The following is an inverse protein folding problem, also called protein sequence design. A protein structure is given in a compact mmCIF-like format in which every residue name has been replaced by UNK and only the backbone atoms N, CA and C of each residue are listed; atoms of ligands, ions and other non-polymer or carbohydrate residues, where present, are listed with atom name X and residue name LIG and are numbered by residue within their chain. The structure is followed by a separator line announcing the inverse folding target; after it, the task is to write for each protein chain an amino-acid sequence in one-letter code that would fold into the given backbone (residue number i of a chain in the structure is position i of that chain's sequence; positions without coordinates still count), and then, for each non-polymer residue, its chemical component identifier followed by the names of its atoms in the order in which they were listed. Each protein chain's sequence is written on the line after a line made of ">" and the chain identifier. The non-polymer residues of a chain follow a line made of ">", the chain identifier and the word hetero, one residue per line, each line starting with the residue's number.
data_IF_076326251058
#
_entry.id   IF_076326251058
#
_cell.length_a   1.000
_cell.length_b   1.000
_cell.length_c   1.000
_cell.angle_alpha   90.00
_cell.angle_beta   90.00
_cell.angle_gamma   90.00
#
_symmetry.space_group_name_H-M   'P 1'
#
loop_
_entity.id
_entity.type
_entity.pdbx_description
1 polymer ?
#
# COMPACT_ATOMS: atom_id res chain seq x y z
N UNK A 1 -22.42 23.57 -26.13
CA UNK A 1 -22.83 22.78 -25.70
C UNK A 1 -22.40 21.37 -24.98
N UNK A 2 -21.26 20.30 -25.85
CA UNK A 2 -20.82 19.35 -25.64
C UNK A 2 -21.01 18.85 -24.11
N UNK A 3 -19.63 20.16 -24.09
CA UNK A 3 -19.07 20.07 -22.29
C UNK A 3 -19.68 20.74 -21.57
N UNK A 4 -20.73 21.69 -21.59
CA UNK A 4 -22.22 22.15 -20.58
C UNK A 4 -22.81 20.68 -20.56
N UNK A 5 -23.17 19.95 -21.32
CA UNK A 5 -23.82 18.65 -21.30
C UNK A 5 -23.15 17.87 -20.24
N UNK A 6 -21.82 17.32 -20.31
CA UNK A 6 -21.07 16.53 -19.73
C UNK A 6 -20.87 16.96 -18.28
N UNK A 7 -20.69 18.19 -17.73
CA UNK A 7 -20.87 19.25 -16.98
C UNK A 7 -21.77 19.08 -15.97
N UNK A 8 -23.20 19.06 -16.54
CA UNK A 8 -24.67 18.78 -15.95
C UNK A 8 -24.82 17.48 -15.37
N UNK A 9 -24.48 16.55 -16.46
CA UNK A 9 -24.49 15.12 -16.32
C UNK A 9 -23.77 15.02 -14.71
N UNK A 10 -22.30 15.06 -14.45
CA UNK A 10 -21.99 15.28 -13.59
C UNK A 10 -22.19 16.18 -11.94
N UNK A 11 -22.47 16.82 -12.08
CA UNK A 11 -23.25 17.56 -11.08
C UNK A 11 -24.63 16.93 -10.73
N UNK A 12 -25.88 16.42 -11.88
CA UNK A 12 -26.84 15.75 -11.46
C UNK A 12 -26.38 14.06 -11.07
N UNK A 13 -25.20 13.61 -11.71
CA UNK A 13 -24.96 11.92 -10.77
C UNK A 13 -24.21 11.98 -9.18
N UNK A 14 -23.49 14.04 -8.80
CA UNK A 14 -22.97 13.90 -7.74
C UNK A 14 -23.83 14.25 -6.79
N UNK A 15 -25.22 14.70 -7.18
CA UNK A 15 -26.06 15.23 -6.31
C UNK A 15 -27.19 14.26 -6.02
N UNK A 16 -27.57 13.34 -6.97
CA UNK A 16 -28.24 12.09 -6.11
C UNK A 16 -27.22 10.84 -5.40
N UNK A 17 -25.93 11.08 -5.69
CA UNK A 17 -25.59 9.47 -4.58
C UNK A 17 -24.96 10.68 -3.64
N UNK A 18 -24.48 11.99 -3.73
CA UNK A 18 -24.72 12.71 -2.32
C UNK A 18 -26.18 12.26 -1.39
N UNK A 19 -27.01 12.64 -1.81
CA UNK A 19 -28.58 12.87 -1.08
C UNK A 19 -28.80 11.12 -0.76
N UNK A 20 -28.56 10.50 -1.60
CA UNK A 20 -28.48 8.98 -1.50
C UNK A 20 -27.49 8.57 -0.14
N UNK A 21 -26.45 9.01 -0.03
CA UNK A 21 -25.68 8.46 1.00
C UNK A 21 -25.86 9.27 2.23
N UNK A 22 -25.33 10.70 1.71
CA UNK A 22 -25.56 11.44 2.85
C UNK A 22 -27.28 11.58 3.53
N UNK A 23 -27.97 11.25 3.18
CA UNK A 23 -29.75 10.92 4.18
C UNK A 23 -29.65 9.67 4.56
N UNK A 24 -29.26 8.32 3.55
CA UNK A 24 -29.20 7.64 4.89
C UNK A 24 -28.11 7.58 6.21
N UNK A 25 -27.22 8.22 5.57
CA UNK A 25 -26.04 8.11 6.60
C UNK A 25 -26.68 9.19 7.94
N UNK A 26 -27.44 9.79 7.55
CA UNK A 26 -27.91 11.05 8.82
C UNK A 26 -28.80 10.09 9.66
N UNK A 27 -30.17 9.48 8.59
CA UNK A 27 -31.11 8.20 9.06
C UNK A 27 -30.66 7.12 10.08
N UNK A 28 -29.09 6.15 9.53
CA UNK A 28 -28.82 5.72 10.65
C UNK A 28 -27.60 6.12 11.99
N UNK A 29 -27.36 7.46 11.36
CA UNK A 29 -26.77 8.38 12.59
C UNK A 29 -27.92 8.36 13.89
N UNK A 30 -29.30 8.55 13.34
CA UNK A 30 -29.83 9.19 14.13
C UNK A 30 -30.93 7.83 15.21
N UNK A 31 -30.51 6.39 14.65
CA UNK A 31 -30.86 5.14 15.41
C UNK A 31 -29.58 4.68 16.41
N UNK A 32 -28.96 5.69 16.19
CA UNK A 32 -27.27 5.11 17.29
C UNK A 32 -27.60 5.79 18.56
N UNK A 33 -27.73 5.27 19.72
CA UNK A 33 -27.76 5.18 21.02
C UNK A 33 -27.32 6.17 21.99
N UNK A 34 -26.36 6.44 21.25
CA UNK A 34 -25.00 7.37 22.05
C UNK A 34 -24.84 8.41 21.22
N UNK A 35 -24.09 9.80 21.64
CA UNK A 35 -23.37 10.87 21.13
C UNK A 35 -21.98 11.29 21.65
N UNK A 36 -21.12 11.56 21.12
CA UNK A 36 -20.15 11.58 21.18
C UNK A 36 -20.24 13.50 21.42
N UNK A 37 -19.74 13.67 23.14
CA UNK A 37 -19.83 14.38 23.74
C UNK A 37 -19.07 15.94 23.60
N UNK A 38 -18.81 17.13 22.89
CA UNK A 38 -18.60 18.32 22.63
C UNK A 38 -19.14 19.65 23.05
N UNK A 39 -17.64 19.92 23.61
CA UNK A 39 -17.32 21.13 24.21
C UNK A 39 -18.39 22.51 23.21
N UNK A 40 -19.52 23.04 23.62
CA UNK A 40 -20.52 23.68 22.91
C UNK A 40 -19.88 25.51 22.64
N UNK A 41 -20.00 25.54 21.41
CA UNK A 41 -18.79 26.73 20.57
C UNK A 41 -19.10 27.91 21.78
N UNK A 42 -17.70 28.88 22.26
CA UNK A 42 -17.14 29.73 22.70
C UNK A 42 -17.03 30.80 22.08
N UNK A 43 -17.20 30.70 20.86
CA UNK A 43 -16.88 31.88 19.56
C UNK A 43 -18.78 32.52 19.43
N UNK A 44 -18.29 33.27 19.15
CA UNK A 44 -19.70 34.72 18.52
C UNK A 44 -20.29 33.96 17.06
N UNK A 45 -21.53 33.45 17.35
CA UNK A 45 -22.82 32.86 16.31
C UNK A 45 -22.89 34.24 15.40
N UNK A 46 -22.64 34.18 14.02
CA UNK A 46 -22.74 34.57 12.96
C UNK A 46 -23.95 34.32 11.97
N UNK A 47 -25.02 34.15 11.95
CA UNK A 47 -25.58 33.94 11.37
C UNK A 47 -26.16 34.47 9.59
N UNK A 48 -25.06 35.85 9.30
CA UNK A 48 -24.89 36.62 8.09
C UNK A 48 -23.99 35.85 7.59
N UNK A 49 -23.34 35.05 7.90
CA UNK A 49 -22.63 34.41 7.25
C UNK A 49 -23.16 33.30 6.37
N UNK A 50 -24.50 32.66 6.55
CA UNK A 50 -25.43 31.48 5.81
C UNK A 50 -25.23 31.66 4.09
N UNK A 51 -25.20 32.96 3.72
CA UNK A 51 -24.70 32.94 1.88
C UNK A 51 -23.72 32.26 1.74
N UNK A 52 -22.39 32.78 2.36
CA UNK A 52 -21.44 32.14 2.43
C UNK A 52 -21.28 30.67 2.57
N UNK A 53 -21.80 30.36 3.40
CA UNK A 53 -22.04 28.82 3.87
C UNK A 53 -22.25 28.34 1.89
N UNK A 54 -23.94 28.93 2.01
CA UNK A 54 -24.49 28.17 0.71
C UNK A 54 -23.45 28.30 -0.52
N UNK A 55 -22.98 29.08 -0.55
CA UNK A 55 -22.18 29.80 -2.32
C UNK A 55 -21.18 27.91 -2.36
N UNK A 56 -21.13 26.98 -1.45
CA UNK A 56 -20.52 26.20 -1.62
C UNK A 56 -21.32 25.48 -3.27
N UNK A 57 -22.29 25.57 -2.94
CA UNK A 57 -23.03 24.98 -4.60
C UNK A 57 -22.67 26.17 -5.82
N UNK A 58 -22.51 26.80 -5.33
CA UNK A 58 -22.07 27.95 -6.83
C UNK A 58 -21.10 27.30 -6.91
N UNK A 59 -19.77 27.21 -5.94
CA UNK A 59 -18.22 27.11 -6.35
C UNK A 59 -18.25 25.79 -7.14
N UNK A 60 -19.00 24.61 -6.67
CA UNK A 60 -19.08 23.38 -7.53
C UNK A 60 -19.77 23.48 -8.87
N UNK A 61 -20.78 23.96 -8.88
CA UNK A 61 -20.93 24.14 -10.50
C UNK A 61 -19.89 25.27 -11.35
N UNK A 62 -19.01 25.89 -10.39
CA UNK A 62 -18.41 27.02 -11.43
C UNK A 62 -17.05 25.80 -11.53
N UNK A 63 -16.69 24.57 -10.74
CA UNK A 63 -15.19 24.01 -10.90
C UNK A 63 -16.10 23.23 -11.90
N UNK A 64 -17.29 22.26 -11.77
CA UNK A 64 -17.86 21.88 -13.03
C UNK A 64 -18.09 22.08 -14.63
N UNK A 65 -18.07 23.54 -14.39
CA UNK A 65 -18.00 24.04 -15.39
C UNK A 65 -16.60 24.56 -16.16
N UNK A 66 -15.67 25.12 -15.39
CA UNK A 66 -14.45 25.77 -15.67
C UNK A 66 -13.33 24.44 -16.08
N UNK A 67 -13.76 23.69 -15.45
CA UNK A 67 -12.04 22.45 -14.46
C UNK A 67 -12.20 21.54 -15.34
N UNK A 68 -10.80 21.41 -16.23
CA UNK A 68 -10.76 20.40 -17.34
C UNK A 68 -10.84 19.32 -17.07
N UNK A 69 -10.41 18.50 -15.35
CA UNK A 69 -10.45 17.71 -15.18
C UNK A 69 -11.51 17.35 -13.85
N UNK A 70 -12.88 17.06 -14.87
CA UNK A 70 -13.86 16.98 -14.22
C UNK A 70 -14.17 15.52 -13.45
N UNK A 71 -13.69 14.38 -14.67
CA UNK A 71 -13.68 13.04 -13.81
C UNK A 71 -12.90 12.95 -12.41
N UNK A 72 -11.83 13.95 -12.25
CA UNK A 72 -10.96 13.53 -11.07
C UNK A 72 -11.83 14.39 -9.82
N UNK A 73 -12.23 15.66 -10.37
CA UNK A 73 -13.02 16.33 -9.54
C UNK A 73 -13.98 15.28 -9.08
N UNK A 74 -14.51 15.21 -9.79
CA UNK A 74 -16.13 13.84 -9.35
C UNK A 74 -15.68 12.77 -8.65
N UNK A 75 -14.73 12.08 -8.62
CA UNK A 75 -14.10 10.80 -8.45
C UNK A 75 -13.48 11.03 -6.65
N UNK A 76 -12.67 12.44 -6.19
CA UNK A 76 -12.35 13.52 -5.83
C UNK A 76 -14.05 13.34 -4.50
N UNK A 77 -14.85 14.42 -5.02
CA UNK A 77 -15.79 14.17 -4.39
C UNK A 77 -16.57 13.01 -3.84
N UNK A 78 -16.81 12.00 -4.42
CA UNK A 78 -17.12 10.73 -4.49
C UNK A 78 -16.65 9.92 -3.40
N UNK A 79 -15.37 9.98 -3.70
CA UNK A 79 -14.31 9.26 -2.42
C UNK A 79 -14.75 9.98 -1.09
N UNK A 80 -14.79 11.36 -0.97
CA UNK A 80 -15.17 12.39 0.05
C UNK A 80 -16.28 11.59 0.93
N UNK A 81 -17.24 11.61 0.29
CA UNK A 81 -18.71 11.08 0.48
C UNK A 81 -18.73 9.81 0.89
N UNK A 82 -17.92 8.73 0.18
CA UNK A 82 -18.07 7.42 0.30
C UNK A 82 -17.33 6.58 2.03
N UNK A 83 -16.38 7.77 1.99
CA UNK A 83 -15.30 7.98 3.27
C UNK A 83 -15.95 8.81 4.78
N UNK A 84 -16.85 9.77 4.01
CA UNK A 84 -17.38 10.32 5.04
C UNK A 84 -18.94 9.73 6.01
N UNK A 85 -19.75 8.88 4.91
CA UNK A 85 -20.39 8.73 5.50
C UNK A 85 -20.95 7.58 6.80
N UNK A 86 -19.46 6.30 6.64
CA UNK A 86 -19.78 5.87 7.54
C UNK A 86 -19.06 6.35 8.84
N UNK A 87 -18.07 7.30 8.99
CA UNK A 87 -18.13 8.00 10.07
C UNK A 87 -19.15 8.87 10.81
N UNK A 88 -20.38 9.60 10.21
CA UNK A 88 -21.04 10.25 10.71
C UNK A 88 -22.07 9.23 11.61
N UNK A 89 -21.98 7.41 11.00
CA UNK A 89 -22.98 6.53 11.75
C UNK A 89 -21.89 6.24 13.22
N UNK A 90 -20.57 5.91 12.72
CA UNK A 90 -19.85 5.26 13.89
C UNK A 90 -19.26 6.42 15.10
N UNK A 91 -18.78 7.81 14.76
CA UNK A 91 -19.22 9.04 15.23
C UNK A 91 -19.97 10.16 15.73
N UNK A 92 -20.96 9.55 16.22
CA UNK A 92 -22.33 10.89 15.74
C UNK A 92 -21.82 11.68 16.92
N UNK A 93 -21.54 12.65 16.38
CA UNK A 93 -20.88 14.05 17.13
C UNK A 93 -22.56 14.76 18.32
N UNK A 94 -22.26 15.21 19.31
CA UNK A 94 -23.82 15.97 19.90
C UNK A 94 -23.78 17.33 18.59
N UNK A 95 -25.11 17.30 18.41
CA UNK A 95 -25.64 18.96 18.05
C UNK A 95 -25.30 20.58 18.68
N UNK A 96 -24.24 20.73 17.83
CA UNK A 96 -24.68 22.41 18.42
C UNK A 96 -26.08 22.73 18.42
N UNK A 97 -25.78 23.27 20.08
CA UNK A 97 -27.21 24.06 20.46
C UNK A 97 -26.97 25.79 20.27
N UNK A 98 -27.79 26.19 19.39
CA UNK A 98 -28.08 28.01 18.93
C UNK A 98 -28.16 28.24 19.84
N UNK A 99 -27.90 29.23 19.99
CA UNK A 99 -27.99 30.49 21.34
C UNK A 99 -29.78 30.92 21.03
N UNK A 100 -30.02 31.38 19.83
CA UNK A 100 -31.23 31.86 19.49
C UNK A 100 -31.13 31.93 17.86
N UNK A 101 -32.58 31.15 17.69
CA UNK A 101 -32.98 30.87 16.36
C UNK A 101 -32.97 32.09 15.40
N UNK A 102 -31.91 32.60 14.53
CA UNK A 102 -32.35 33.81 14.09
C UNK A 102 -33.27 33.98 13.10
N UNK A 103 -33.52 35.26 12.89
CA UNK A 103 -34.77 35.56 11.75
C UNK A 103 -34.18 35.95 10.47
N UNK A 104 -33.60 34.88 9.86
CA UNK A 104 -32.48 35.46 8.98
C UNK A 104 -33.39 34.10 7.23
N UNK A 105 -33.84 34.55 6.39
CA UNK A 105 -34.14 33.23 5.33
C UNK A 105 -33.05 32.54 4.66
N UNK A 106 -32.07 32.99 4.93
CA UNK A 106 -30.36 32.46 4.19
C UNK A 106 -29.79 31.54 5.40
N UNK A 107 -30.33 31.69 6.48
CA UNK A 107 -30.24 30.62 7.61
C UNK A 107 -30.84 29.63 7.49
N UNK A 108 -32.42 30.41 7.67
CA UNK A 108 -33.08 28.81 7.61
C UNK A 108 -32.99 27.83 6.63
N UNK A 109 -32.44 28.16 5.40
CA UNK A 109 -31.96 27.81 3.98
C UNK A 109 -30.52 26.75 4.27
N UNK A 110 -30.05 27.79 4.95
CA UNK A 110 -28.87 27.23 5.40
C UNK A 110 -28.93 25.51 6.42
N UNK A 111 -29.58 26.07 7.28
CA UNK A 111 -29.92 25.12 8.29
C UNK A 111 -31.09 23.78 8.34
N UNK A 112 -31.77 24.23 7.10
CA UNK A 112 -33.00 23.08 6.83
C UNK A 112 -32.16 21.85 5.80
N UNK A 113 -30.82 22.77 5.26
CA UNK A 113 -30.08 21.54 4.09
C UNK A 113 -29.26 20.61 4.77
N UNK A 114 -28.48 21.76 5.71
CA UNK A 114 -27.63 20.66 6.37
C UNK A 114 -28.13 19.76 7.54
N UNK A 115 -28.08 18.53 7.22
CA UNK A 115 -27.79 17.13 8.12
C UNK A 115 -27.66 17.50 9.41
N UNK A 116 -28.33 16.90 10.54
CA UNK A 116 -27.91 17.40 12.47
C UNK A 116 -26.68 16.60 12.53
N UNK A 117 -26.83 15.50 12.10
CA UNK A 117 -25.86 14.35 12.49
C UNK A 117 -24.59 14.12 11.83
N UNK A 118 -24.47 15.17 10.73
CA UNK A 118 -23.07 14.69 9.64
C UNK A 118 -22.19 15.84 9.65
N UNK A 119 -21.47 16.02 11.39
CA UNK A 119 -20.59 16.34 11.69
C UNK A 119 -19.20 16.59 10.88
N UNK A 120 -18.74 15.17 11.42
CA UNK A 120 -17.59 14.35 11.40
C UNK A 120 -17.29 13.90 10.36
N UNK A 121 -16.32 13.81 9.28
CA UNK A 121 -15.46 15.13 8.47
C UNK A 121 -16.56 16.29 7.96
N UNK A 122 -16.24 17.36 8.07
CA UNK A 122 -17.17 18.58 7.53
C UNK A 122 -17.40 18.01 5.99
N UNK A 123 -17.96 17.79 5.63
CA UNK A 123 -17.88 17.53 3.38
C UNK A 123 -18.16 18.54 2.57
N UNK A 124 -18.37 19.86 3.99
CA UNK A 124 -18.92 21.38 3.24
C UNK A 124 -17.16 21.67 2.97
N UNK A 125 -16.27 21.57 4.30
CA UNK A 125 -15.05 22.56 3.63
C UNK A 125 -14.36 21.31 2.83
N UNK A 126 -14.86 19.95 2.94
CA UNK A 126 -13.75 18.95 1.65
C UNK A 126 -14.22 18.89 0.45
N UNK A 127 -15.35 19.86 0.33
CA UNK A 127 -15.82 19.82 -1.35
C UNK A 127 -15.24 21.16 -1.45
N UNK A 128 -15.38 22.18 -0.87
CA UNK A 128 -15.01 23.47 -1.08
C UNK A 128 -13.55 23.34 -1.51
N UNK A 129 -12.65 22.90 -0.90
CA UNK A 129 -11.26 22.75 -0.82
C UNK A 129 -10.76 21.79 -1.97
N UNK A 130 -11.50 21.38 -2.24
CA UNK A 130 -11.33 20.14 -3.95
C UNK A 130 -12.08 20.67 -4.79
N UNK A 131 -13.05 21.63 -4.50
CA UNK A 131 -13.14 22.32 -5.93
C UNK A 131 -12.02 23.65 -6.40
N UNK A 132 -11.96 24.37 -5.02
CA UNK A 132 -10.57 25.63 -5.43
C UNK A 132 -9.35 24.40 -5.75
N UNK A 133 -9.20 23.61 -5.41
CA UNK A 133 -7.71 22.89 -6.14
C UNK A 133 -8.10 22.63 -7.13
N UNK A 134 -8.96 21.93 -7.92
CA UNK A 134 -9.30 21.59 -9.25
C UNK A 134 -9.55 23.07 -10.31
N UNK A 135 -9.73 24.10 -9.67
CA UNK A 135 -9.57 25.32 -10.35
C UNK A 135 -8.51 25.86 -10.36
N UNK A 136 -7.41 25.86 -9.31
CA UNK A 136 -6.18 26.17 -9.15
C UNK A 136 -5.99 28.08 -10.15
N UNK A 137 -7.07 28.37 -8.67
CA UNK A 137 -6.81 29.74 -9.06
C UNK A 137 -6.84 30.66 -7.22
N UNK A 138 -6.46 31.53 -7.00
CA UNK A 138 -6.08 32.06 -5.24
C UNK A 138 -7.43 32.63 -5.14
N UNK A 139 -8.17 33.02 -6.05
CA UNK A 139 -9.25 33.52 -5.26
C UNK A 139 -10.47 32.61 -5.14
N UNK A 140 -10.15 31.43 -6.26
CA UNK A 140 -11.31 29.98 -5.32
C UNK A 140 -10.91 29.73 -4.19
N UNK A 141 -9.38 29.38 -3.86
CA UNK A 141 -9.01 29.28 -2.66
C UNK A 141 -9.24 29.91 -1.57
N UNK A 142 -9.16 31.40 -1.21
CA UNK A 142 -9.70 32.13 -0.86
C UNK A 142 -11.70 32.04 -0.48
N UNK A 143 -12.12 31.80 -1.19
CA UNK A 143 -13.49 31.35 -1.48
C UNK A 143 -13.62 30.27 -0.33
N UNK A 144 -12.68 29.11 -0.96
CA UNK A 144 -13.01 27.93 -0.15
C UNK A 144 -13.20 28.04 1.51
N UNK A 145 -11.98 28.82 1.64
CA UNK A 145 -11.29 29.53 2.62
C UNK A 145 -12.37 30.02 3.89
N UNK A 146 -13.36 31.24 3.04
CA UNK A 146 -14.61 31.75 3.16
C UNK A 146 -15.58 30.94 3.76
N UNK A 147 -15.66 30.05 2.90
CA UNK A 147 -16.98 28.40 3.26
C UNK A 147 -16.32 28.29 4.17
N UNK A 148 -15.19 27.50 4.89
CA UNK A 148 -14.73 26.60 5.68
C UNK A 148 -14.76 27.27 7.35
N UNK A 149 -14.81 28.74 6.94
CA UNK A 149 -14.79 29.86 8.08
C UNK A 149 -16.36 29.96 8.56
N UNK A 150 -16.97 30.13 7.40
CA UNK A 150 -18.72 30.06 7.12
C UNK A 150 -19.04 29.25 8.03
N UNK A 151 -19.26 27.33 8.14
CA UNK A 151 -19.46 26.37 8.80
C UNK A 151 -18.84 26.69 10.61
N UNK A 152 -18.49 27.34 10.79
CA UNK A 152 -18.45 27.57 11.83
C UNK A 152 -18.57 28.93 12.35
N UNK A 153 -18.97 30.00 12.00
CA UNK A 153 -19.35 31.01 12.60
C UNK A 153 -20.93 30.60 12.43
N UNK A 154 -21.52 30.22 11.75
CA UNK A 154 -22.88 29.63 11.30
C UNK A 154 -23.28 28.20 12.66
N UNK A 155 -22.16 27.88 13.25
CA UNK A 155 -22.65 26.73 14.17
C UNK A 155 -23.21 25.60 13.29
N UNK A 156 -22.71 25.10 12.09
CA UNK A 156 -22.84 24.23 11.34
C UNK A 156 -21.97 22.71 11.75
N UNK A 157 -20.45 23.13 11.68
CA UNK A 157 -19.49 22.28 12.46
C UNK A 157 -18.80 22.87 13.29
N UNK A 158 -18.32 21.88 13.94
CA UNK A 158 -17.01 22.46 15.00
C UNK A 158 -15.60 22.38 14.31
N UNK A 159 -14.74 23.15 14.62
CA UNK A 159 -13.48 23.18 14.05
C UNK A 159 -12.60 22.01 14.11
N UNK A 160 -12.62 21.13 14.59
CA UNK A 160 -12.35 19.77 14.60
C UNK A 160 -12.75 18.95 13.05
N UNK A 161 -14.19 19.50 12.48
CA UNK A 161 -15.05 18.65 11.58
C UNK A 161 -14.32 19.41 10.35
N UNK A 162 -14.11 20.66 10.34
CA UNK A 162 -13.53 21.77 9.59
C UNK A 162 -12.09 21.35 9.09
N UNK A 163 -10.97 20.48 10.19
CA UNK A 163 -9.73 19.99 9.70
C UNK A 163 -9.89 18.41 9.66
N UNK A 164 -10.67 17.92 9.45
CA UNK A 164 -10.90 16.42 9.35
C UNK A 164 -11.28 16.71 7.41
N UNK A 165 -12.09 17.84 7.21
CA UNK A 165 -12.44 17.56 5.97
C UNK A 165 -11.78 18.01 5.19
N UNK A 166 -10.60 18.83 6.18
CA UNK A 166 -9.65 19.67 5.04
C UNK A 166 -8.25 18.19 5.15
N UNK A 167 -8.40 17.43 5.78
CA UNK A 167 -7.15 16.14 5.41
C UNK A 167 -8.21 15.25 4.26
N UNK A 168 -9.17 14.74 4.80
CA UNK A 168 -10.44 14.44 3.84
C UNK A 168 -10.22 14.69 2.31
N UNK A 169 -10.16 16.39 2.37
CA UNK A 169 -9.76 16.27 0.74
C UNK A 169 -8.90 16.47 0.13
N UNK A 170 -7.42 16.51 1.25
CA UNK A 170 -6.04 16.30 0.62
C UNK A 170 -5.89 15.13 0.06
N UNK A 171 -6.10 14.22 1.06
CA UNK A 171 -6.41 12.21 1.06
C UNK A 171 -6.62 11.58 -0.69
N UNK A 172 -8.35 12.79 -0.53
CA UNK A 172 -9.12 12.15 -2.06
C UNK A 172 -8.61 12.93 -3.14
N UNK A 173 -7.88 13.94 -3.02
CA UNK A 173 -6.81 14.84 -4.28
C UNK A 173 -6.05 13.91 -4.28
N UNK A 174 -4.77 13.47 -3.31
CA UNK A 174 -4.08 12.89 -3.68
C UNK A 174 -4.05 11.47 -3.92
N UNK A 175 -5.30 10.37 -3.43
CA UNK A 175 -5.56 9.61 -4.07
C UNK A 175 -5.77 9.49 -5.75
N UNK A 176 -6.40 10.79 -6.24
CA UNK A 176 -7.04 10.71 -7.42
C UNK A 176 -6.06 11.26 -8.73
N UNK A 177 -4.91 12.09 -7.96
CA UNK A 177 -3.58 12.95 -8.79
C UNK A 177 -2.34 11.55 -9.20
N UNK A 178 -2.19 10.22 -8.95
CA UNK A 178 -1.56 9.61 -9.10
C UNK A 178 -0.53 9.46 -7.99
N UNK A 179 -0.41 10.50 -6.86
CA UNK A 179 0.79 10.06 -6.48
C UNK A 179 0.40 9.38 -5.31
N UNK A 180 -0.96 9.07 -5.13
CA UNK A 180 -1.45 8.19 -4.34
C UNK A 180 -1.70 6.98 -5.18
N UNK A 181 -2.21 6.51 -6.59
CA UNK A 181 -2.28 5.53 -7.11
C UNK A 181 -1.38 4.67 -6.88
N UNK A 182 -0.02 4.63 -7.06
CA UNK A 182 0.92 3.79 -6.93
C UNK A 182 0.87 3.14 -5.36
N UNK A 183 0.65 4.52 -3.90
CA UNK A 183 0.10 3.32 -3.24
C UNK A 183 -0.75 2.42 -2.70
N UNK A 184 -1.95 3.15 -3.63
CA UNK A 184 -3.20 2.15 -3.83
C UNK A 184 -3.07 0.46 -4.44
N UNK A 185 -2.14 0.69 -5.71
CA UNK A 185 -1.39 -0.27 -6.17
C UNK A 185 -0.64 -1.19 -5.27
N UNK A 186 0.04 -0.78 -4.79
CA UNK A 186 0.79 -1.63 -3.42
C UNK A 186 0.11 -1.91 -2.26
N UNK A 187 -1.14 -1.30 -2.06
CA UNK A 187 -2.05 -1.52 -1.22
C UNK A 187 -2.78 -2.88 -1.55
N UNK A 188 -3.19 -2.40 -2.60
CA UNK A 188 -3.87 -3.64 -3.32
C UNK A 188 -2.98 -5.31 -3.79
N UNK A 189 -1.69 -5.34 -3.96
CA UNK A 189 -1.34 -6.24 -4.18
C UNK A 189 -0.55 -7.09 -3.00
N UNK A 190 -0.58 -6.04 -1.41
CA UNK A 190 -0.51 -6.75 -0.55
C UNK A 190 -1.84 -7.59 -0.04
N UNK A 191 -2.75 -6.95 -0.16
CA UNK A 191 -4.35 -7.70 -0.32
C UNK A 191 -4.51 -9.14 -1.32
N UNK A 192 -3.57 -8.94 -1.85
CA UNK A 192 -3.57 -9.91 -3.27
C UNK A 192 -2.87 -11.08 -2.20
N UNK A 193 -1.33 -10.64 -2.55
CA UNK A 193 -0.53 -11.58 -1.98
C UNK A 193 -0.45 -12.11 -0.68
N UNK A 194 -1.38 -11.63 0.81
CA UNK A 194 -1.70 -12.13 1.82
C UNK A 194 -2.36 -13.10 1.65
N UNK A 195 -3.63 -12.83 0.65
CA UNK A 195 -4.88 -13.93 0.13
C UNK A 195 -4.48 -15.27 -0.33
N UNK A 196 -3.34 -14.64 -0.98
CA UNK A 196 -2.80 -16.50 -1.97
C UNK A 196 -1.93 -16.87 -0.40
N UNK A 197 -1.26 -16.24 -0.19
CA UNK A 197 -0.11 -16.88 0.62
C UNK A 197 -0.37 -16.22 2.43
N UNK A 198 -0.85 -17.07 2.94
CA UNK A 198 -0.85 -16.61 4.67
C UNK A 198 0.35 -16.16 5.24
N UNK A 199 1.54 -16.74 4.53
CA UNK A 199 2.93 -15.84 5.07
C UNK A 199 3.16 -14.80 5.06
N UNK A 200 2.17 -14.27 3.87
CA UNK A 200 2.93 -12.35 3.54
C UNK A 200 1.92 -11.94 4.81
N UNK A 201 1.09 -12.32 5.48
CA UNK A 201 0.59 -11.26 6.41
C UNK A 201 1.28 -10.62 7.18
N UNK A 202 2.34 -11.25 7.74
CA UNK A 202 3.24 -10.64 8.87
C UNK A 202 3.97 -9.49 8.32
N UNK A 203 4.48 -10.29 7.03
CA UNK A 203 5.36 -8.99 6.15
C UNK A 203 4.61 -7.97 5.74
N UNK A 204 3.34 -7.93 5.06
CA UNK A 204 2.37 -6.61 5.16
C UNK A 204 2.15 -5.83 6.00
N UNK A 205 1.68 -6.46 7.16
CA UNK A 205 1.73 -5.39 8.69
C UNK A 205 3.40 -4.79 9.42
N UNK A 206 4.21 -5.82 8.75
CA UNK A 206 5.20 -5.08 9.02
C UNK A 206 5.65 -3.72 7.91
N UNK A 207 5.75 -3.96 6.85
CA UNK A 207 5.15 -2.88 5.79
C UNK A 207 4.56 -1.98 6.06
N UNK A 208 3.37 -2.17 6.38
CA UNK A 208 2.81 -0.82 6.74
C UNK A 208 3.05 -0.03 8.01
N UNK A 209 3.60 -1.18 9.11
CA UNK A 209 3.87 -0.43 10.18
C UNK A 209 5.23 0.52 9.59
N UNK A 210 6.14 -0.24 8.63
CA UNK A 210 7.13 0.93 8.72
C UNK A 210 6.72 1.95 7.21
N UNK A 211 6.15 2.06 6.73
CA UNK A 211 5.64 3.20 6.12
C UNK A 211 4.81 4.06 7.13
N UNK A 212 4.43 3.94 8.17
CA UNK A 212 4.03 4.92 9.18
C UNK A 212 5.00 5.46 10.08
N UNK A 213 5.82 4.47 10.66
CA UNK A 213 6.99 4.99 11.23
C UNK A 213 7.95 5.66 10.83
N UNK A 214 8.40 5.39 9.32
CA UNK A 214 9.21 5.73 8.95
C UNK A 214 8.94 6.08 7.56
N UNK A 215 8.07 7.17 6.96
CA UNK A 215 7.47 7.00 6.07
C UNK A 215 8.48 7.00 4.67
N UNK A 216 9.97 7.24 4.74
CA UNK A 216 11.16 6.95 3.70
C UNK A 216 10.72 5.66 2.82
N UNK A 217 11.76 5.34 4.20
CA UNK A 217 11.97 3.67 4.32
C UNK A 217 10.80 2.79 3.96
N UNK A 218 9.85 3.13 4.79
CA UNK A 218 8.75 2.03 4.53
C UNK A 218 8.23 2.26 3.23
N UNK A 219 8.59 3.36 2.44
CA UNK A 219 7.79 3.51 1.08
C UNK A 219 8.68 2.68 -0.15
N UNK A 220 10.14 2.90 0.59
CA UNK A 220 10.94 1.95 -0.77
C UNK A 220 11.13 0.49 -0.30
N UNK A 221 10.31 0.02 1.25
CA UNK A 221 10.91 -1.60 1.27
C UNK A 221 9.13 -1.78 0.61
N UNK A 222 7.84 -1.05 0.78
CA UNK A 222 6.62 -1.33 0.24
C UNK A 222 6.60 -1.45 -1.47
N UNK A 223 7.61 -0.35 -2.17
CA UNK A 223 7.32 -0.58 -3.31
C UNK A 223 8.34 -1.59 -3.89
N UNK A 224 9.65 -2.00 -3.09
CA UNK A 224 10.47 -2.65 -3.43
C UNK A 224 9.65 -4.31 -3.55
N UNK A 225 8.99 -5.00 -1.76
CA UNK A 225 8.16 -6.03 -2.21
C UNK A 225 7.50 -5.78 -3.45
N UNK A 226 6.10 -4.82 -3.57
CA UNK A 226 4.78 -5.11 -4.51
C UNK A 226 5.51 -5.52 -5.48
N UNK A 227 6.32 -4.83 -6.05
CA UNK A 227 7.00 -4.51 -7.18
C UNK A 227 7.91 -6.35 -7.56
N UNK A 228 8.93 -6.07 -7.09
CA UNK A 228 9.40 -7.41 -7.01
C UNK A 228 7.99 -9.15 -6.93
N UNK A 229 7.54 -8.88 -6.23
CA UNK A 229 6.57 -9.93 -5.81
C UNK A 229 5.73 -10.13 -7.20
N UNK A 230 4.71 -8.79 -7.60
CA UNK A 230 4.50 -9.11 -8.59
C UNK A 230 4.97 -9.59 -10.11
N UNK A 231 6.14 -9.50 -10.45
CA UNK A 231 7.17 -9.87 -11.00
C UNK A 231 7.03 -11.70 -10.75
N UNK A 232 7.57 -11.68 -10.00
CA UNK A 232 7.47 -13.10 -9.32
C UNK A 232 5.97 -14.24 -9.46
N UNK A 233 5.19 -13.35 -8.57
CA UNK A 233 3.81 -14.14 -9.34
C UNK A 233 3.29 -14.29 -10.82
N UNK A 234 4.08 -13.17 -11.85
CA UNK A 234 3.67 -13.65 -13.21
C UNK A 234 4.66 -14.75 -13.17
N UNK A 235 5.80 -14.62 -13.49
CA UNK A 235 6.88 -15.99 -13.89
C UNK A 235 6.40 -17.25 -12.76
N UNK A 236 5.73 -17.46 -11.97
CA UNK A 236 5.38 -18.41 -11.37
C UNK A 236 3.49 -19.19 -11.75
N UNK A 237 3.26 -17.82 -12.91
CA UNK A 237 1.96 -18.16 -13.20
C UNK A 237 0.97 -18.30 -12.50
N UNK A 238 1.37 -17.51 -11.11
CA UNK A 238 -0.31 -16.92 -10.12
C UNK A 238 -0.69 -15.91 -10.90
N UNK A 239 -0.41 -15.06 -11.34
CA UNK A 239 -1.08 -13.83 -12.57
C UNK A 239 -1.10 -14.56 -13.71
N UNK A 240 -2.75 -14.25 -14.47
CA UNK A 240 -2.58 -14.29 -15.86
C UNK A 240 -1.83 -12.85 -16.91
N UNK A 241 -0.86 -13.48 -17.60
CA UNK A 241 -0.42 -12.00 -18.55
C UNK A 241 -0.39 -12.51 -19.99
N UNK A 242 -0.67 -11.38 -20.54
CA UNK A 242 -0.47 -11.64 -22.50
C UNK A 242 0.83 -11.80 -23.02
N UNK A 243 1.06 -13.22 -23.36
CA UNK A 243 2.22 -13.73 -23.57
C UNK A 243 3.11 -14.29 -22.30
N UNK A 244 4.42 -14.78 -22.85
CA UNK A 244 5.35 -15.55 -22.30
C UNK A 244 5.63 -14.90 -21.09
N UNK A 245 5.68 -15.14 -19.93
CA UNK A 245 6.07 -14.97 -18.56
C UNK A 245 7.37 -14.43 -18.75
N UNK A 246 8.26 -15.41 -19.11
CA UNK A 246 9.85 -14.80 -19.25
C UNK A 246 9.98 -13.31 -20.33
N UNK A 247 9.21 -13.36 -21.18
CA UNK A 247 9.24 -11.65 -22.08
C UNK A 247 9.06 -11.22 -21.11
N UNK A 248 7.87 -11.02 -20.62
CA UNK A 248 7.50 -9.74 -19.82
C UNK A 248 8.68 -9.86 -18.41
N UNK A 249 8.95 -10.18 -17.94
CA UNK A 249 10.21 -10.32 -17.03
C UNK A 249 11.29 -9.71 -17.67
N UNK A 250 11.91 -10.18 -18.88
CA UNK A 250 13.15 -10.08 -19.67
C UNK A 250 12.79 -8.03 -20.39
N UNK A 251 11.41 -7.92 -20.37
CA UNK A 251 10.88 -6.42 -20.81
C UNK A 251 11.11 -5.58 -19.64
N UNK A 252 10.63 -6.05 -18.66
CA UNK A 252 10.87 -5.28 -17.10
C UNK A 252 12.90 -4.79 -17.42
N UNK A 253 13.28 -6.12 -17.41
CA UNK A 253 14.80 -5.53 -17.24
C UNK A 253 15.04 -4.74 -18.18
N UNK A 254 14.95 -4.53 -19.49
CA UNK A 254 15.26 -3.52 -20.09
C UNK A 254 14.74 -2.46 -19.95
N UNK A 255 13.54 -2.07 -19.48
CA UNK A 255 12.69 -1.50 -18.85
C UNK A 255 13.27 -0.46 -17.64
N UNK A 256 14.44 -1.12 -16.76
CA UNK A 256 15.26 -1.09 -15.88
C UNK A 256 16.42 -0.36 -15.90
N UNK A 257 16.90 -1.06 -16.99
CA UNK A 257 18.12 -0.54 -18.24
C UNK A 257 17.87 0.72 -19.00
N UNK A 258 16.61 1.20 -19.22
CA UNK A 258 16.17 1.97 -20.43
C UNK A 258 16.00 3.42 -19.49
N UNK A 259 15.27 3.34 -18.38
CA UNK A 259 14.61 4.23 -17.91
C UNK A 259 13.17 4.40 -18.54
N UNK A 260 12.48 3.32 -18.96
CA UNK A 260 11.67 3.90 -20.54
C UNK A 260 10.34 3.04 -20.04
N UNK A 261 9.64 3.14 -18.78
CA UNK A 261 8.62 2.61 -17.61
C UNK A 261 7.74 3.09 -18.40
N UNK A 262 6.62 2.58 -19.11
CA UNK A 262 4.78 3.03 -19.57
C UNK A 262 4.12 3.34 -18.49
N UNK A 263 2.58 3.26 -18.58
CA UNK A 263 1.77 3.77 -17.60
C UNK A 263 1.05 2.76 -16.88
N UNK A 264 0.87 1.42 -17.16
CA UNK A 264 0.50 0.27 -16.61
C UNK A 264 0.90 0.09 -15.21
N UNK A 265 0.56 -0.52 -14.01
CA UNK A 265 0.77 -0.70 -12.98
C UNK A 265 2.04 -0.91 -12.47
N UNK A 266 2.80 -1.80 -13.47
CA UNK A 266 3.66 -2.60 -13.20
C UNK A 266 5.00 -1.68 -13.22
N UNK A 267 4.62 -1.05 -14.35
CA UNK A 267 5.56 0.14 -14.63
C UNK A 267 5.45 1.32 -13.85
N UNK A 268 4.18 1.71 -13.54
CA UNK A 268 4.37 2.93 -12.58
C UNK A 268 4.60 2.47 -10.94
N UNK A 269 5.25 1.13 -10.44
CA UNK A 269 5.51 0.69 -9.08
C UNK A 269 7.03 0.90 -9.86
N UNK A 270 7.52 -0.09 -10.80
CA UNK A 270 8.99 0.36 -11.07
C UNK A 270 9.52 1.46 -11.14
N UNK A 271 8.55 2.49 -12.04
CA UNK A 271 9.57 3.91 -12.25
C UNK A 271 9.50 4.54 -10.52
N UNK A 272 8.76 4.02 -9.90
CA UNK A 272 8.36 5.06 -8.69
C UNK A 272 10.27 4.60 -7.86
N UNK A 273 9.82 2.91 -8.13
CA UNK A 273 11.20 2.29 -6.96
C UNK A 273 12.19 2.72 -7.47
N UNK A 274 12.42 3.28 -8.75
CA UNK A 274 13.75 3.41 -9.37
C UNK A 274 14.23 4.72 -9.00
N UNK A 275 13.25 5.78 -8.86
CA UNK A 275 13.35 7.10 -8.19
C UNK A 275 13.67 7.36 -6.92
N UNK A 276 12.84 6.10 -6.07
CA UNK A 276 13.15 6.09 -4.59
C UNK A 276 14.38 5.50 -4.44
N UNK A 277 14.53 4.26 -4.79
CA UNK A 277 15.43 3.68 -4.71
C UNK A 277 16.40 3.15 -5.77
N UNK A 278 17.81 3.94 -6.05
CA UNK A 278 18.02 3.59 -7.32
C UNK A 278 19.67 2.66 -7.59
N UNK A 279 18.86 1.66 -6.90
CA UNK A 279 19.79 -0.05 -7.21
C UNK A 279 19.20 -0.33 -8.62
N UNK A 280 19.50 -0.06 -9.32
CA UNK A 280 19.36 -0.87 -10.81
C UNK A 280 19.36 -2.14 -10.94
N UNK A 281 20.95 -1.88 -10.88
CA UNK A 281 21.64 -3.61 -11.33
C UNK A 281 21.58 -4.26 -10.34
N UNK A 282 20.87 -4.10 -8.95
CA UNK A 282 20.55 -5.43 -7.92
C UNK A 282 19.23 -5.99 -8.21
N UNK A 283 18.24 -5.13 -8.73
CA UNK A 283 16.82 -4.90 -9.17
C UNK A 283 16.92 -5.95 -10.45
N UNK A 284 17.67 -5.75 -11.06
CA UNK A 284 17.81 -6.44 -12.53
C UNK A 284 18.14 -7.79 -12.34
N UNK A 285 19.03 -7.73 -11.22
CA UNK A 285 20.01 -9.26 -11.03
C UNK A 285 18.86 -9.96 -10.55
N UNK A 286 18.18 -9.52 -9.61
CA UNK A 286 16.83 -10.52 -8.65
C UNK A 286 15.81 -10.69 -9.75
N UNK A 287 15.78 -9.83 -10.83
CA UNK A 287 14.76 -10.51 -11.61
C UNK A 287 15.02 -11.36 -12.76
N UNK A 288 16.67 -11.91 -12.63
CA UNK A 288 17.27 -12.26 -13.52
C UNK A 288 17.41 -14.08 -13.20
N UNK A 289 17.44 -13.66 -11.44
CA UNK A 289 17.55 -15.04 -10.87
C UNK A 289 16.19 -15.60 -10.69
N UNK A 290 15.29 -15.03 -10.71
CA UNK A 290 13.41 -15.68 -10.84
C UNK A 290 13.28 -15.94 -12.37
N UNK A 291 14.17 -15.34 -13.78
CA UNK A 291 13.89 -15.69 -14.87
C UNK A 291 14.45 -17.20 -15.02
N UNK A 292 15.90 -17.25 -14.25
CA UNK A 292 16.53 -18.21 -14.20
C UNK A 292 15.76 -19.81 -13.51
N UNK A 293 15.27 -19.52 -12.42
CA UNK A 293 14.18 -20.33 -11.68
C UNK A 293 13.26 -21.00 -12.37
N UNK A 294 12.49 -20.23 -13.62
CA UNK A 294 11.05 -20.28 -14.26
C UNK A 294 11.64 -21.32 -15.38
N UNK A 295 12.96 -20.73 -16.13
CA UNK A 295 13.70 -21.75 -17.18
C UNK A 295 14.60 -23.31 -16.68
N UNK A 296 14.51 -22.80 -15.24
CA UNK A 296 14.81 -24.64 -14.43
C UNK A 296 13.46 -25.35 -14.28
N UNK A 297 11.87 -24.70 -13.88
CA UNK A 297 10.93 -25.40 -14.06
C UNK A 297 10.67 -25.66 -15.68
N UNK A 298 10.20 -25.42 -16.27
CA UNK A 298 10.45 -25.24 -18.00
C UNK A 298 11.16 -26.51 -18.02
N UNK A 299 12.45 -26.27 -18.15
CA UNK A 299 13.29 -27.34 -18.76
C UNK A 299 13.75 -28.81 -17.91
N UNK A 300 12.93 -28.38 -17.02
CA UNK A 300 13.21 -29.87 -15.69
C UNK A 300 14.65 -29.67 -15.80
N UNK A 301 15.07 -28.43 -15.08
CA UNK A 301 16.65 -28.46 -14.93
C UNK A 301 16.72 -28.51 -13.39
N UNK A 302 17.43 -29.38 -13.11
CA UNK A 302 18.10 -29.92 -11.61
C UNK A 302 19.80 -29.26 -11.76
N UNK A 303 20.12 -27.88 -10.73
CA UNK A 303 21.26 -27.41 -10.26
C UNK A 303 22.19 -28.71 -9.33
N UNK A 304 23.32 -28.55 -9.94
CA UNK A 304 24.80 -28.96 -9.19
C UNK A 304 24.54 -28.63 -7.49
N UNK A 305 25.57 -28.81 -6.48
CA UNK A 305 25.45 -28.76 -5.22
C UNK A 305 26.16 -26.98 -5.37
N UNK A 306 27.38 -27.14 -6.24
CA UNK A 306 27.98 -25.78 -6.32
C UNK A 306 26.81 -24.72 -6.66
N UNK A 307 26.47 -25.01 -8.05
CA UNK A 307 25.26 -23.85 -8.77
C UNK A 307 24.61 -23.53 -8.12
N UNK A 308 23.49 -25.03 -7.11
CA UNK A 308 22.61 -24.17 -5.83
C UNK A 308 23.10 -23.40 -5.15
N UNK A 309 24.04 -23.70 -4.22
CA UNK A 309 24.74 -22.81 -3.27
C UNK A 309 24.88 -21.34 -3.48
N UNK A 310 25.86 -21.01 -5.40
CA UNK A 310 25.91 -19.75 -5.84
C UNK A 310 24.51 -18.97 -5.81
N UNK A 311 23.43 -20.14 -6.81
CA UNK A 311 22.37 -19.20 -6.89
C UNK A 311 21.19 -18.81 -5.30
N UNK A 312 21.66 -19.27 -4.40
CA UNK A 312 21.15 -18.76 -3.04
C UNK A 312 21.59 -18.05 -2.42
N UNK A 313 23.11 -18.14 -2.71
CA UNK A 313 23.91 -16.98 -1.81
C UNK A 313 23.57 -15.72 -2.64
N UNK A 314 23.88 -16.01 -3.79
CA UNK A 314 23.65 -14.34 -4.66
C UNK A 314 22.10 -14.13 -4.48
N UNK A 315 21.22 -14.78 -4.64
CA UNK A 315 19.67 -14.04 -4.74
C UNK A 315 19.11 -13.65 -3.03
N UNK A 316 19.75 -14.16 -2.26
CA UNK A 316 19.92 -13.79 -1.43
C UNK A 316 20.63 -12.28 -0.46
N UNK A 317 21.59 -12.22 -1.09
CA UNK A 317 22.67 -11.16 -0.79
C UNK A 317 22.13 -10.25 -1.72
N UNK A 318 21.21 -10.12 -2.20
CA UNK A 318 20.74 -9.08 -3.40
C UNK A 318 19.27 -8.74 -2.56
N UNK A 319 18.83 -9.68 -2.16
CA UNK A 319 17.49 -9.73 -1.67
C UNK A 319 17.50 -8.79 -0.07
N UNK A 320 18.65 -9.13 0.85
CA UNK A 320 19.16 -8.36 2.00
C UNK A 320 19.45 -6.98 1.85
N UNK A 321 20.74 -7.06 0.67
CA UNK A 321 21.10 -5.41 0.27
C UNK A 321 20.05 -4.56 -0.48
N UNK A 322 19.03 -4.41 -0.63
CA UNK A 322 17.85 -4.11 -0.96
C UNK A 322 16.81 -3.59 -0.05
N UNK A 323 16.93 -4.74 0.78
CA UNK A 323 16.25 -4.51 1.99
C UNK A 323 16.88 -3.20 2.98
N UNK A 324 18.14 -3.80 2.91
CA UNK A 324 19.09 -2.81 3.73
C UNK A 324 19.40 -1.40 2.99
N UNK A 325 19.40 -1.37 1.87
CA UNK A 325 19.42 -0.01 1.18
C UNK A 325 18.33 1.21 1.18
N UNK A 326 17.21 0.30 1.20
CA UNK A 326 15.92 0.82 1.37
C UNK A 326 15.96 1.44 3.16
N UNK A 327 15.93 0.76 4.08
CA UNK A 327 16.46 1.71 5.54
C UNK A 327 17.82 2.35 5.56
N UNK A 328 18.28 2.59 4.58
CA UNK A 328 19.68 3.95 3.88
C UNK A 328 20.29 3.07 5.38
N UNK A 329 20.69 1.37 5.38
CA UNK A 329 21.89 0.88 6.77
C UNK A 329 23.23 1.40 5.96
N UNK A 330 23.94 1.20 6.76
CA UNK A 330 25.41 1.56 6.49
C UNK A 330 26.09 0.32 6.15
N UNK A 331 25.30 -0.66 6.42
CA UNK A 331 25.40 -2.34 6.23
C UNK A 331 25.08 -3.04 5.33
N UNK A 332 25.85 -3.63 4.63
CA UNK A 332 25.68 -4.59 3.71
C UNK A 332 25.29 -6.46 4.09
N UNK A 333 24.86 -6.97 3.02
CA UNK A 333 25.07 -8.50 2.78
C UNK A 333 26.59 -8.90 3.12
N UNK A 334 27.25 -8.71 2.60
CA UNK A 334 28.76 -8.61 2.71
C UNK A 334 29.38 -8.69 4.46
N UNK A 335 28.45 -8.18 5.44
CA UNK A 335 28.97 -7.81 6.59
C UNK A 335 28.43 -9.17 7.56
N UNK A 336 27.44 -9.88 6.88
CA UNK A 336 26.66 -11.13 7.08
C UNK A 336 26.70 -11.72 6.42
N UNK A 337 27.82 -12.68 6.32
CA UNK A 337 27.69 -13.50 4.89
C UNK A 337 26.61 -14.60 5.59
N UNK A 338 27.38 -15.38 6.66
CA UNK A 338 26.51 -16.26 7.81
C UNK A 338 25.39 -16.34 7.62
N UNK A 339 24.72 -15.28 7.82
CA UNK A 339 22.68 -14.80 7.68
C UNK A 339 22.91 -15.04 6.61
N UNK A 340 23.04 -14.04 5.14
CA UNK A 340 22.99 -14.96 4.15
C UNK A 340 22.73 -15.73 3.27
N UNK A 341 23.53 -16.89 4.19
CA UNK A 341 23.87 -18.53 3.80
C UNK A 341 22.62 -18.73 4.38
N UNK A 342 22.51 -18.74 5.60
CA UNK A 342 20.82 -18.99 6.46
C UNK A 342 19.68 -18.72 6.16
N UNK A 343 19.69 -17.52 5.22
CA UNK A 343 18.39 -16.94 4.68
C UNK A 343 18.26 -17.82 3.43
N UNK A 344 19.19 -18.48 2.43
CA UNK A 344 19.25 -18.97 1.27
C UNK A 344 18.57 -20.69 1.98
N UNK A 345 19.52 -21.09 3.07
CA UNK A 345 18.88 -22.67 3.61
C UNK A 345 16.70 -22.76 3.98
N UNK A 346 17.14 -21.47 4.44
CA UNK A 346 15.59 -21.07 5.22
C UNK A 346 14.38 -21.01 4.13
N UNK A 347 14.87 -20.49 2.90
CA UNK A 347 13.58 -20.53 1.78
C UNK A 347 13.74 -21.93 1.43
N UNK A 348 15.14 -22.74 0.83
CA UNK A 348 14.86 -23.94 0.47
C UNK A 348 13.62 -24.83 1.67
N UNK A 349 14.15 -24.82 2.79
CA UNK A 349 13.32 -25.96 3.27
C UNK A 349 11.83 -24.97 4.00
N UNK A 350 11.33 -23.62 3.96
CA UNK A 350 10.13 -22.91 4.22
C UNK A 350 9.32 -23.18 2.62
N UNK A 351 9.79 -23.16 1.69
CA UNK A 351 9.21 -23.18 0.41
C UNK A 351 9.12 -24.47 -0.23
N UNK A 352 9.80 -25.69 0.18
CA UNK A 352 9.52 -26.60 -0.61
C UNK A 352 8.79 -27.50 -0.52
N UNK A 353 7.34 -27.46 -0.13
CA UNK A 353 6.19 -27.56 -1.06
C UNK A 353 5.47 -26.92 -1.94
N UNK A 354 6.02 -25.51 -2.07
CA UNK A 354 5.63 -24.93 -2.81
C UNK A 354 6.37 -25.10 -4.14
N UNK A 355 7.10 -24.96 -3.89
CA UNK A 355 8.74 -25.07 -5.01
C UNK A 355 9.01 -26.29 -5.86
N UNK A 356 8.22 -27.81 -5.03
CA UNK A 356 7.72 -28.28 -5.44
C UNK A 356 6.68 -28.87 -6.63
N UNK A 357 5.42 -28.28 -5.97
CA UNK A 357 4.06 -28.51 -6.61
C UNK A 357 4.27 -27.34 -7.72
N UNK A 358 4.75 -26.29 -8.32
CA UNK A 358 5.28 -25.79 -9.33
C UNK A 358 6.42 -26.14 -9.97
N UNK A 359 7.02 -28.14 -9.72
CA UNK A 359 8.50 -28.36 -10.46
C UNK A 359 9.95 -27.69 -10.23
N UNK A 360 9.82 -26.52 -8.97
CA UNK A 360 10.91 -26.53 -8.59
C UNK A 360 11.85 -27.28 -7.91
N UNK A 361 12.74 -27.77 -8.26
CA UNK A 361 13.60 -28.83 -7.37
C UNK A 361 14.67 -28.10 -6.69
N UNK A 362 14.86 -27.77 -5.86
CA UNK A 362 15.87 -26.97 -4.72
C UNK A 362 16.77 -28.06 -3.83
N UNK A 363 17.29 -28.98 -4.47
CA UNK A 363 18.20 -30.34 -4.21
C UNK A 363 18.86 -30.16 -5.30
N UNK A 364 20.22 -30.70 -4.74
CA UNK A 364 21.03 -30.56 -5.86
C UNK A 364 21.19 -32.47 -6.59
N UNK A 365 21.35 -31.99 -7.95
CA UNK A 365 20.92 -33.30 -9.34
C UNK A 365 21.89 -34.32 -8.57
N UNK A 366 22.50 -34.36 -8.07
CA UNK A 366 23.76 -35.27 -7.40
C UNK A 366 22.96 -36.06 -6.74
N UNK A 367 22.64 -35.42 -5.01
CA UNK A 367 21.47 -36.14 -4.65
C UNK A 367 20.61 -36.70 -4.49
N UNK A 368 19.37 -35.85 -5.51
CA UNK A 368 18.32 -36.54 -6.41
C UNK A 368 18.51 -38.33 -6.94
N UNK A 369 20.08 -37.97 -8.01
CA UNK A 369 19.61 -39.16 -8.57
C UNK A 369 20.78 -40.48 -7.86
N UNK A 370 20.78 -40.06 -6.65
CA UNK A 370 21.60 -41.21 -5.69
C UNK A 370 21.07 -41.55 -4.88
N UNK A 371 19.54 -41.07 -4.45
CA UNK A 371 18.82 -41.05 -3.35
C UNK A 371 19.25 -40.74 -2.19
N UNK A 372 20.20 -40.10 -1.91
CA UNK A 372 20.22 -39.71 -0.57
C UNK A 372 19.95 -38.33 -0.05
N UNK A 373 18.51 -37.70 -0.61
CA UNK A 373 17.76 -36.54 -0.25
C UNK A 373 17.58 -36.21 1.08
N UNK A 374 17.47 -37.79 2.24
CA UNK A 374 17.67 -37.53 3.96
C UNK A 374 18.70 -37.42 4.47
N UNK A 375 19.89 -37.52 3.80
CA UNK A 375 21.01 -37.72 4.53
C UNK A 375 21.81 -36.11 4.18
N UNK A 376 21.33 -35.78 3.00
CA UNK A 376 21.40 -33.82 3.03
C UNK A 376 20.66 -32.95 3.42
N UNK A 377 19.48 -33.70 3.61
CA UNK A 377 18.83 -32.63 4.69
C UNK A 377 19.16 -32.97 5.87
N UNK A 378 19.85 -33.63 6.18
CA UNK A 378 20.39 -34.17 7.75
C UNK A 378 21.85 -33.01 8.09
N UNK A 379 22.39 -32.87 6.89
CA UNK A 379 23.48 -32.59 6.80
C UNK A 379 23.36 -31.20 6.77
N UNK A 380 22.91 -30.81 5.80
CA UNK A 380 22.13 -29.34 6.08
C UNK A 380 21.62 -28.77 7.07
N UNK A 381 20.48 -29.52 7.64
CA UNK A 381 20.53 -28.96 9.14
C UNK A 381 21.30 -28.42 10.33
N UNK A 382 22.27 -29.59 9.90
CA UNK A 382 23.73 -29.54 10.99
C UNK A 382 24.55 -28.39 10.63
N UNK A 383 24.72 -28.23 9.27
CA UNK A 383 25.36 -26.56 9.25
C UNK A 383 24.68 -25.65 8.92
N UNK A 384 23.40 -25.68 9.03
CA UNK A 384 22.19 -24.23 9.35
C UNK A 384 22.78 -24.02 10.28
N UNK A 385 22.67 -25.41 11.60
CA UNK A 385 22.83 -24.82 12.89
C UNK A 385 24.22 -24.38 13.24
N UNK A 386 25.36 -24.64 13.01
CA UNK A 386 26.65 -24.00 13.14
C UNK A 386 26.90 -22.62 12.29
N UNK A 387 26.22 -22.98 11.25
CA UNK A 387 26.06 -21.22 10.54
C UNK A 387 25.27 -20.29 11.41
N UNK A 388 24.39 -20.37 12.33
CA UNK A 388 23.44 -19.74 12.89
C UNK A 388 24.12 -19.10 14.16
N UNK A 389 25.32 -19.85 14.71
CA UNK A 389 26.09 -19.37 15.60
C UNK A 389 27.76 -18.63 14.99
N UNK A 390 28.20 -19.11 14.11
CA UNK A 390 28.52 -17.75 13.46
C UNK A 390 28.14 -16.56 12.65
N UNK A 391 26.38 -16.40 12.68
CA UNK A 391 26.00 -15.77 11.97
C UNK A 391 25.77 -14.71 13.31
N UNK A 392 25.43 -15.10 14.78
CA UNK A 392 25.79 -14.27 16.05
C UNK A 392 26.42 -13.87 16.07
N UNK A 393 27.71 -14.07 16.09
CA UNK A 393 29.17 -13.50 16.14
C UNK A 393 29.26 -12.60 15.51
N UNK A 394 28.86 -12.76 14.23
CA UNK A 394 28.86 -11.33 13.13
C UNK A 394 27.71 -10.29 13.31
N UNK A 395 27.05 -10.60 13.68
CA UNK A 395 26.01 -9.47 14.32
C UNK A 395 26.35 -8.29 15.80
N UNK A 396 27.05 -9.90 16.58
CA UNK A 396 27.98 -8.80 17.32
C UNK A 396 28.83 -7.88 17.63
N UNK A 397 29.43 -8.17 15.74
CA UNK A 397 30.77 -7.48 15.38
C UNK A 397 30.05 -5.92 14.78
N UNK A 398 28.87 -6.23 14.83
CA UNK A 398 28.17 -5.03 13.84
C UNK A 398 27.38 -3.67 14.86
N UNK A 399 27.48 -3.64 16.16
CA UNK A 399 26.92 -3.41 17.32
C UNK A 399 26.97 -1.67 16.96
N UNK A 400 26.09 -1.45 17.45
CA UNK A 400 25.93 0.69 16.75
C UNK A 400 25.69 0.59 15.49
N UNK A 401 26.11 -0.18 14.36
CA UNK A 401 25.90 -0.04 12.77
C UNK A 401 24.54 0.29 12.34
N UNK A 402 24.16 1.48 11.53
CA UNK A 402 22.57 1.56 10.94
C UNK A 402 22.34 -0.17 10.45
N UNK A 403 20.95 -0.61 10.21
CA UNK A 403 20.64 -1.50 9.99
C UNK A 403 21.27 -2.95 10.99
N UNK A 404 21.52 -3.17 11.71
CA UNK A 404 21.75 -4.40 12.64
C UNK A 404 20.16 -4.86 13.13
N UNK A 405 19.29 -3.88 13.42
CA UNK A 405 18.16 -4.23 13.98
C UNK A 405 17.49 -5.13 12.80
N UNK A 406 17.49 -4.75 11.60
CA UNK A 406 17.08 -5.81 10.58
C UNK A 406 17.56 -6.94 10.63
N UNK A 407 18.82 -7.06 10.35
CA UNK A 407 19.37 -8.38 10.65
C UNK A 407 19.10 -8.87 11.42
N UNK A 408 19.43 -8.60 12.53
CA UNK A 408 18.54 -9.58 14.24
C UNK A 408 17.37 -9.91 13.95
N UNK A 409 16.34 -9.12 13.11
CA UNK A 409 15.03 -9.85 13.15
C UNK A 409 15.29 -11.25 12.06
N UNK A 410 15.86 -10.87 11.16
CA UNK A 410 16.08 -11.94 10.11
C UNK A 410 16.62 -13.12 11.04
N UNK A 411 18.01 -13.16 11.51
CA UNK A 411 18.83 -13.70 12.52
C UNK A 411 17.44 -14.47 13.81
N UNK A 412 16.67 -13.88 14.15
CA UNK A 412 15.67 -14.51 14.89
C UNK A 412 14.58 -15.36 14.27
N UNK A 413 14.26 -15.03 12.73
CA UNK A 413 13.15 -15.93 11.84
C UNK A 413 13.80 -17.42 11.80
N UNK A 414 15.21 -17.22 11.58
CA UNK A 414 15.63 -18.52 11.57
C UNK A 414 15.59 -19.42 12.15
N UNK A 415 15.79 -19.52 13.78
CA UNK A 415 15.69 -20.03 14.95
C UNK A 415 14.45 -20.90 14.80
N UNK A 416 13.03 -20.50 14.02
CA UNK A 416 11.65 -21.07 14.04
C UNK A 416 11.97 -22.29 13.19
N UNK A 417 12.77 -21.92 11.98
CA UNK A 417 12.63 -22.82 10.85
C UNK A 417 13.83 -24.27 11.42
N UNK A 418 15.15 -23.64 12.01
CA UNK A 418 15.93 -24.97 12.61
C UNK A 418 15.02 -25.53 13.81
N UNK A 419 14.24 -24.99 14.52
CA UNK A 419 13.41 -25.86 15.50
C UNK A 419 12.24 -26.57 14.91
N UNK A 420 11.94 -26.23 13.37
CA UNK A 420 10.75 -27.11 13.37
C UNK A 420 11.02 -27.87 11.66
N UNK A 421 12.32 -27.68 11.22
CA UNK A 421 12.40 -28.10 10.16
C UNK A 421 12.48 -29.92 10.40
N UNK A 422 12.31 -30.90 9.76
CA UNK A 422 12.20 -32.42 9.71
C UNK A 422 12.60 -32.67 8.03
N UNK A 423 14.08 -33.58 8.17
CA UNK A 423 14.48 -33.49 7.34
C UNK A 423 14.04 -34.61 6.39
N UNK A 424 13.45 -35.99 7.23
CA UNK A 424 12.59 -36.67 6.65
C UNK A 424 11.10 -36.64 6.29
N UNK A 425 10.65 -35.56 6.54
CA UNK A 425 9.46 -35.22 5.90
C UNK A 425 10.02 -34.47 4.68
N UNK A 426 11.00 -33.47 4.34
CA UNK A 426 11.58 -33.13 3.53
C UNK A 426 11.88 -34.33 2.05
N UNK A 427 12.76 -34.81 2.54
CA UNK A 427 12.58 -36.47 1.76
C UNK A 427 11.76 -36.82 0.92
N UNK A 428 10.44 -37.19 1.94
CA UNK A 428 9.22 -37.87 1.48
C UNK A 428 8.96 -36.93 0.29
N UNK A 429 8.83 -35.36 0.47
CA UNK A 429 7.80 -34.64 0.02
C UNK A 429 8.74 -34.45 -1.74
N UNK A 430 10.14 -34.76 -1.93
CA UNK A 430 10.84 -34.24 -3.20
C UNK A 430 10.96 -35.74 -3.59
N UNK A 431 10.72 -37.29 -2.81
CA UNK A 431 10.93 -38.26 -3.57
C UNK A 431 9.06 -38.34 -4.30
N UNK A 432 8.40 -38.04 -3.59
CA UNK A 432 6.78 -37.90 -4.44
C UNK A 432 6.99 -36.93 -5.70
N UNK A 433 7.83 -35.73 -5.52
CA UNK A 433 7.64 -35.14 -6.95
C UNK A 433 8.59 -35.64 -7.79
N UNK A 434 9.43 -36.26 -7.92
CA UNK A 434 10.72 -36.80 -8.71
C UNK A 434 9.93 -38.24 -8.95
N UNK A 435 9.07 -38.68 -9.00
CA UNK A 435 8.01 -39.74 -9.44
C UNK A 435 7.62 -39.47 -10.95
N UNK A 436 8.32 -39.83 -12.20
CA UNK A 436 7.27 -40.07 -13.83
C UNK A 436 5.79 -39.19 -13.87
#
# INVERSE_FOLDING_TARGET
>A
LRQLRVSLLYLVLLSLWFCLLYGTSDWLAASVPYRIPMKQPSWPFRPGWAPVYLSLNLLLVVAFVASKRKAELFTSLTLQTLAACPLFVVLPLQPIELPKRPDSWWFTVADTVNLHLNYLPSLHVGFALTAAYFLGRPLTALWAGAIALSTVFTYQHYPVDVVAGALLAGIAIWLVQGRGRVLAICLGELVRCTARHRRYGLISVALLAALLLHPRAGRRALLGFCYLQRVDDLLDGHLACDGEPEDLAREQVKKWRGSSFESDDLDLMGRNLQKALPETEKIVSIIEEMILDRRRVREKRLLSEQELKEHLERTFALSLDLMLAASEAEITSADAPALTSLLGWCSVVRDLEEDLSLGLVNVPKEVVRSGTVEQWFKSELHLAKMTYSKADEQLHELEGKSGLRLLTLFHRSVQKYLKKHSPNRAAQLVSRSSRP
#
